data_IF_302330874149
#
_entry.id   IF_302330874149
#
_cell.length_a   1.000
_cell.length_b   1.000
_cell.length_c   1.000
_cell.angle_alpha   90.00
_cell.angle_beta   90.00
_cell.angle_gamma   90.00
#
_symmetry.space_group_name_H-M   'P 1'
#
loop_
_entity.id
_entity.type
_entity.pdbx_description
1 polymer ?
#
# COMPACT_ATOMS: atom_id res chain seq x y z
N UNK A 1 17.60 -7.31 -26.08
CA UNK A 1 16.85 -5.70 -26.42
C UNK A 1 16.70 -5.60 -24.93
N UNK A 2 16.28 -6.09 -23.79
CA UNK A 2 16.05 -5.58 -22.24
C UNK A 2 16.66 -4.72 -21.65
N UNK A 3 18.40 -5.24 -21.67
CA UNK A 3 19.25 -4.61 -21.25
C UNK A 3 19.56 -2.79 -21.94
N UNK A 4 19.40 -2.77 -22.99
CA UNK A 4 19.27 -1.64 -24.05
C UNK A 4 17.92 -0.97 -23.26
N UNK A 5 16.52 -1.82 -23.07
CA UNK A 5 15.51 -0.58 -22.56
C UNK A 5 15.61 -0.40 -21.27
N UNK A 6 16.47 -1.66 -20.57
CA UNK A 6 16.98 -1.23 -19.14
C UNK A 6 17.42 0.10 -18.89
N UNK A 7 18.68 0.24 -19.71
CA UNK A 7 19.81 1.39 -19.86
C UNK A 7 18.77 2.73 -20.01
N UNK A 8 18.15 2.69 -21.52
CA UNK A 8 17.49 3.58 -21.80
C UNK A 8 16.64 4.10 -20.80
N UNK A 9 15.64 3.62 -19.86
CA UNK A 9 14.94 3.88 -19.12
C UNK A 9 15.48 4.49 -17.64
N UNK A 10 16.31 3.92 -17.47
CA UNK A 10 17.69 4.33 -16.33
C UNK A 10 18.05 6.03 -16.65
N UNK A 11 18.50 5.71 -17.91
CA UNK A 11 18.87 7.06 -18.08
C UNK A 11 17.55 8.72 -18.16
N UNK A 12 16.81 7.66 -18.71
CA UNK A 12 15.63 8.85 -19.00
C UNK A 12 15.01 9.68 -17.21
N UNK A 13 14.63 8.36 -16.51
CA UNK A 13 14.59 8.46 -15.60
C UNK A 13 15.80 9.09 -14.33
N UNK A 14 16.96 9.67 -14.80
CA UNK A 14 18.36 10.18 -14.48
C UNK A 14 18.14 11.71 -14.84
N UNK A 15 17.65 11.73 -16.27
CA UNK A 15 17.07 12.98 -16.84
C UNK A 15 15.90 13.89 -16.22
N UNK A 16 14.86 13.31 -16.21
CA UNK A 16 13.77 13.51 -15.93
C UNK A 16 14.00 13.96 -14.18
N UNK A 17 14.88 13.38 -13.36
CA UNK A 17 14.77 13.75 -12.40
C UNK A 17 15.95 14.71 -11.13
N UNK A 18 16.69 15.02 -12.45
CA UNK A 18 17.56 16.30 -11.97
C UNK A 18 16.97 17.57 -11.76
N UNK A 19 15.71 17.80 -11.35
CA UNK A 19 15.13 18.71 -10.32
C UNK A 19 14.96 18.54 -8.94
N UNK A 20 15.17 17.05 -9.01
CA UNK A 20 14.69 16.45 -7.65
C UNK A 20 13.09 15.78 -7.86
N UNK A 21 13.32 14.72 -6.60
CA UNK A 21 11.50 13.98 -6.92
C UNK A 21 11.73 13.55 -5.32
N UNK A 22 10.23 14.36 -4.80
CA UNK A 22 9.95 13.72 -3.44
C UNK A 22 9.44 12.70 -3.06
N UNK A 23 9.57 12.51 -1.84
CA UNK A 23 9.30 10.89 -1.38
C UNK A 23 7.68 10.45 -1.82
N UNK A 24 6.70 11.38 -1.85
CA UNK A 24 5.84 11.50 -2.05
C UNK A 24 5.48 11.41 -3.72
N UNK A 25 6.08 12.17 -4.54
CA UNK A 25 5.94 11.81 -5.65
C UNK A 25 6.84 10.37 -6.28
N UNK A 26 8.13 10.33 -5.53
CA UNK A 26 8.66 8.47 -6.14
C UNK A 26 7.38 7.79 -5.85
N UNK A 27 6.65 7.54 -3.82
CA UNK A 27 5.73 6.41 -3.94
C UNK A 27 4.35 6.56 -4.84
N UNK A 28 3.96 7.93 -5.31
CA UNK A 28 2.69 7.92 -6.13
C UNK A 28 2.98 6.76 -7.99
N UNK A 29 4.71 7.15 -8.16
CA UNK A 29 4.71 6.80 -9.14
C UNK A 29 5.08 4.80 -9.61
N UNK A 30 5.70 4.87 -8.52
CA UNK A 30 5.93 3.15 -7.56
C UNK A 30 4.12 2.62 -7.58
N UNK A 31 3.45 3.30 -6.40
CA UNK A 31 2.02 2.38 -6.13
C UNK A 31 1.49 2.58 -7.35
N UNK A 32 1.79 3.49 -8.60
CA UNK A 32 0.79 3.83 -10.12
C UNK A 32 1.03 2.06 -10.77
N UNK A 33 2.69 1.84 -10.85
CA UNK A 33 3.38 0.87 -11.35
C UNK A 33 2.58 -0.40 -10.86
N UNK A 34 2.59 -0.79 -9.58
CA UNK A 34 2.60 -2.05 -8.63
C UNK A 34 1.18 -2.09 -8.78
N UNK A 35 -0.36 -1.00 -8.90
CA UNK A 35 -1.53 -1.32 -8.93
C UNK A 35 -1.77 -1.37 -10.53
N UNK A 36 -1.17 -0.94 -11.46
CA UNK A 36 -1.28 -0.76 -12.89
C UNK A 36 -1.01 -2.45 -13.11
N UNK A 37 0.12 -2.97 -12.47
CA UNK A 37 0.61 -4.44 -12.69
C UNK A 37 -0.80 -5.43 -12.46
N UNK A 38 -1.28 -5.07 -11.12
CA UNK A 38 -2.02 -5.57 -10.51
C UNK A 38 -3.79 -5.43 -11.61
N UNK A 39 -4.10 -4.47 -11.71
CA UNK A 39 -5.01 -3.92 -12.53
C UNK A 39 -5.06 -5.04 -13.53
N UNK A 40 -4.00 -5.08 -14.69
CA UNK A 40 -3.68 -5.45 -15.99
C UNK A 40 -4.09 -7.06 -15.72
N UNK A 41 -3.26 -7.93 -14.52
CA UNK A 41 -3.85 -9.16 -14.60
C UNK A 41 -4.93 -9.37 -13.79
N UNK A 42 -5.58 -8.74 -13.26
CA UNK A 42 -6.66 -8.82 -12.56
C UNK A 42 -7.52 -8.81 -13.37
N UNK A 43 -7.26 -7.91 -14.86
CA UNK A 43 -8.82 -7.51 -15.96
C UNK A 43 -8.38 -8.92 -16.58
N UNK A 44 -7.27 -9.47 -16.74
CA UNK A 44 -7.26 -10.68 -18.06
C UNK A 44 -7.72 -11.93 -17.41
N UNK A 45 -7.65 -12.04 -15.80
CA UNK A 45 -8.67 -12.96 -15.08
C UNK A 45 -9.90 -12.78 -14.90
N UNK A 46 -10.36 -11.33 -14.89
CA UNK A 46 -11.93 -10.87 -15.21
C UNK A 46 -12.65 -11.34 -16.15
N UNK A 47 -12.12 -11.06 -17.35
CA UNK A 47 -12.40 -11.24 -18.85
C UNK A 47 -11.99 -12.38 -19.33
N UNK A 48 -11.32 -13.24 -18.50
CA UNK A 48 -10.62 -14.50 -19.21
C UNK A 48 -9.75 -14.07 -20.34
N UNK A 49 -9.09 -12.98 -20.47
CA UNK A 49 -8.17 -13.04 -21.83
C UNK A 49 -7.21 -13.95 -22.24
N UNK A 50 -7.25 -14.81 -22.84
CA UNK A 50 -6.25 -16.00 -23.45
C UNK A 50 -5.13 -15.43 -24.43
N UNK A 51 -4.09 -16.14 -24.27
CA UNK A 51 -3.26 -15.95 -25.43
C UNK A 51 -2.30 -15.26 -24.96
N UNK A 52 -0.92 -14.97 -26.31
CA UNK A 52 -0.03 -14.03 -26.36
C UNK A 52 0.05 -12.96 -25.89
N UNK A 53 -1.07 -12.36 -26.28
CA UNK A 53 -1.42 -10.97 -25.37
C UNK A 53 -1.77 -10.89 -24.02
N UNK A 54 -1.88 -11.68 -23.32
CA UNK A 54 -2.30 -11.50 -21.62
C UNK A 54 -0.73 -10.90 -21.06
N UNK A 55 0.22 -11.73 -21.47
CA UNK A 55 1.71 -10.85 -20.65
C UNK A 55 1.41 -9.15 -21.31
N UNK A 56 1.52 -9.07 -22.65
CA UNK A 56 1.42 -8.18 -23.11
C UNK A 56 0.53 -6.99 -21.99
N UNK A 57 -0.96 -7.66 -21.88
CA UNK A 57 -1.66 -6.56 -21.16
C UNK A 57 -1.28 -6.16 -19.75
N UNK A 58 -0.73 -7.61 -18.88
CA UNK A 58 -0.59 -6.88 -17.64
C UNK A 58 0.65 -5.61 -17.78
N UNK A 59 1.37 -5.83 -18.51
CA UNK A 59 2.65 -4.76 -18.95
C UNK A 59 2.31 -3.19 -19.39
N UNK A 60 1.32 -3.52 -20.44
CA UNK A 60 0.99 -2.12 -20.72
C UNK A 60 -0.47 -1.79 -19.25
N UNK A 61 -1.02 -2.33 -18.50
CA UNK A 61 -1.54 -2.05 -17.37
C UNK A 61 -0.21 -1.21 -16.65
N UNK A 62 1.10 -1.69 -16.22
CA UNK A 62 2.05 -1.72 -15.37
C UNK A 62 2.27 0.09 -15.47
N UNK A 63 2.59 -0.43 -17.16
CA UNK A 63 3.38 1.19 -18.30
C UNK A 63 2.31 2.32 -17.98
N UNK A 64 1.32 1.97 -18.24
CA UNK A 64 0.23 2.77 -18.46
C UNK A 64 -0.38 3.62 -17.06
N UNK A 65 -0.31 3.07 -15.88
CA UNK A 65 -0.41 3.51 -14.55
C UNK A 65 0.85 3.86 -14.23
N UNK A 66 2.08 3.41 -14.52
CA UNK A 66 3.42 4.18 -14.22
C UNK A 66 2.96 5.84 -14.68
N UNK A 67 2.67 5.90 -15.69
CA UNK A 67 2.08 7.32 -16.69
C UNK A 67 1.24 7.69 -15.66
N UNK A 68 0.15 7.47 -15.37
CA UNK A 68 -0.77 7.98 -14.53
C UNK A 68 -0.26 8.38 -13.15
N UNK A 69 0.66 7.48 -12.41
CA UNK A 69 1.67 8.26 -11.41
C UNK A 69 2.54 9.31 -11.39
N UNK A 70 3.35 9.05 -12.43
CA UNK A 70 4.27 10.19 -12.76
C UNK A 70 3.18 11.29 -13.20
N UNK A 71 1.77 11.46 -14.08
CA UNK A 71 0.69 12.72 -14.61
C UNK A 71 0.62 13.09 -12.78
N UNK A 72 0.40 12.07 -11.79
CA UNK A 72 -0.19 12.64 -10.45
C UNK A 72 0.70 13.23 -9.56
N UNK A 73 1.92 12.63 -9.96
CA UNK A 73 3.00 13.57 -9.37
C UNK A 73 3.50 14.65 -9.70
N UNK A 74 2.74 15.05 -10.83
CA UNK A 74 3.05 16.99 -11.18
C UNK A 74 1.77 17.66 -10.73
N UNK A 75 1.00 17.09 -10.85
CA UNK A 75 -0.53 17.54 -10.90
C UNK A 75 -1.11 18.00 -9.04
N UNK A 76 -0.67 16.75 -8.33
CA UNK A 76 -1.04 16.63 -6.92
C UNK A 76 0.06 16.67 -5.96
N UNK A 77 0.89 17.26 -6.09
CA UNK A 77 2.16 16.96 -5.57
C UNK A 77 1.97 15.88 -4.14
N UNK A 78 1.69 14.76 -4.47
CA UNK A 78 1.11 14.20 -2.64
C UNK A 78 2.04 13.58 -1.90
N UNK A 79 1.99 14.08 -0.35
CA UNK A 79 2.69 13.19 0.31
C UNK A 79 2.73 11.62 0.50
N UNK A 80 3.76 11.06 0.86
CA UNK A 80 4.13 9.79 0.71
C UNK A 80 3.06 9.09 1.97
N UNK A 81 2.50 10.09 2.97
CA UNK A 81 1.33 9.28 4.00
C UNK A 81 0.08 9.00 3.29
N UNK A 82 -0.14 10.19 2.40
CA UNK A 82 -1.59 10.32 1.43
C UNK A 82 -1.37 8.65 0.49
N UNK A 83 0.13 8.90 -0.29
CA UNK A 83 0.12 7.71 -1.16
C UNK A 83 -0.01 6.16 -0.25
N UNK A 84 0.24 6.01 0.84
CA UNK A 84 0.43 5.17 1.74
C UNK A 84 -0.49 4.74 2.38
N UNK A 85 -1.48 5.94 2.28
CA UNK A 85 -3.32 5.64 2.65
C UNK A 85 -3.70 4.96 1.23
N UNK A 86 -3.98 5.98 0.39
CA UNK A 86 -4.74 4.80 -0.66
C UNK A 86 -3.77 4.02 -1.18
N UNK A 87 -2.91 3.40 -0.88
CA UNK A 87 -2.58 2.08 -1.14
C UNK A 87 -3.18 1.15 -0.23
N UNK A 88 -3.00 0.89 1.21
CA UNK A 88 -3.41 0.40 1.93
C UNK A 88 -5.12 0.02 2.54
N UNK A 89 -5.85 1.11 1.70
CA UNK A 89 -7.03 1.18 1.17
C UNK A 89 -7.29 0.34 0.12
N UNK A 90 -6.60 0.38 -0.68
CA UNK A 90 -6.92 -1.11 -1.92
C UNK A 90 -6.53 -2.14 -1.47
N UNK A 91 -5.04 -2.15 -0.62
CA UNK A 91 -5.03 -3.72 -0.16
C UNK A 91 -5.73 -4.47 0.58
N UNK A 92 -6.16 -3.54 1.69
CA UNK A 92 -7.54 -4.26 2.59
C UNK A 92 -8.98 -3.96 2.35
N UNK A 93 -8.98 -3.50 1.25
CA UNK A 93 -10.69 -3.76 0.41
C UNK A 93 -10.57 -4.87 -0.46
N UNK A 94 -9.44 -5.09 -0.99
CA UNK A 94 -9.14 -6.28 -2.07
C UNK A 94 -9.03 -7.60 -1.05
N UNK A 95 -8.25 -7.66 0.25
CA UNK A 95 -8.33 -8.74 1.21
C UNK A 95 -9.10 -9.01 1.76
N UNK A 96 -10.54 -7.89 2.07
CA UNK A 96 -11.44 -8.26 2.93
C UNK A 96 -12.71 -8.97 1.93
N UNK A 97 -12.43 -8.42 0.58
CA UNK A 97 -13.25 -8.75 -0.47
C UNK A 97 -12.84 -10.52 -0.96
N UNK A 98 -11.18 -10.49 -1.02
CA UNK A 98 -11.08 -12.05 -1.08
C UNK A 98 -11.38 -12.99 0.04
N UNK A 99 -11.02 -12.81 0.66
CA UNK A 99 -10.96 -13.50 2.31
C UNK A 99 -12.97 -13.81 2.45
N UNK A 100 -14.27 -12.33 1.98
CA UNK A 100 -15.07 -13.50 2.22
C UNK A 100 -15.99 -13.94 1.07
N UNK A 101 -15.12 -13.37 -0.30
CA UNK A 101 -15.58 -14.45 -1.65
C UNK A 101 -15.52 -16.47 -1.53
N UNK A 102 -14.02 -16.17 -0.77
CA UNK A 102 -13.46 -17.57 -1.04
C UNK A 102 -14.42 -18.25 0.29
N UNK A 103 -15.14 -17.69 0.95
CA UNK A 103 -16.48 -18.36 1.55
C UNK A 103 -17.44 -18.76 0.70
N UNK A 104 -17.63 -18.05 -0.57
CA UNK A 104 -18.97 -18.94 -1.40
C UNK A 104 -18.50 -19.72 -2.27
N UNK A 105 -19.53 -20.98 -2.00
CA UNK A 105 -19.51 -22.15 -3.10
C UNK A 105 -19.87 -21.66 -4.94
N UNK A 106 -19.95 -20.19 -5.04
CA UNK A 106 -20.17 -20.00 -6.33
C UNK A 106 -19.89 -19.03 -7.36
N UNK A 107 -18.57 -18.96 -7.00
CA UNK A 107 -17.36 -17.99 -7.02
C UNK A 107 -16.75 -18.76 -8.62
N UNK A 108 -17.17 -18.29 -9.71
CA UNK A 108 -15.79 -18.32 -10.48
C UNK A 108 -14.63 -17.45 -10.69
N UNK A 109 -13.68 -17.93 -11.38
CA UNK A 109 -12.51 -16.85 -11.32
C UNK A 109 -12.78 -15.65 -11.50
N UNK A 110 -13.89 -15.39 -13.12
CA UNK A 110 -14.01 -14.14 -13.59
C UNK A 110 -14.86 -13.61 -12.72
N UNK A 111 -15.60 -13.95 -12.06
CA UNK A 111 -16.64 -13.22 -10.81
C UNK A 111 -15.55 -12.66 -9.34
N UNK A 112 -14.45 -13.49 -9.37
CA UNK A 112 -14.00 -13.29 -7.99
C UNK A 112 -12.89 -11.97 -8.43
N UNK A 113 -12.01 -11.90 -9.22
CA UNK A 113 -11.55 -11.12 -10.01
C UNK A 113 -12.31 -10.01 -10.62
N UNK A 114 -13.25 -9.98 -11.39
CA UNK A 114 -14.53 -8.40 -11.25
C UNK A 114 -14.52 -7.68 -10.07
N UNK A 115 -14.94 -8.68 -8.77
CA UNK A 115 -15.14 -8.21 -7.87
C UNK A 115 -13.93 -7.61 -6.84
N UNK A 116 -13.05 -7.80 -6.76
CA UNK A 116 -11.65 -7.83 -6.65
C UNK A 116 -10.92 -6.46 -7.23
N UNK A 117 -11.53 -6.41 -8.45
CA UNK A 117 -10.95 -5.44 -9.25
C UNK A 117 -11.90 -4.43 -8.62
N UNK A 118 -13.02 -4.11 -8.78
CA UNK A 118 -14.30 -3.00 -8.16
C UNK A 118 -13.86 -2.61 -6.98
N UNK A 119 -13.70 -3.78 -5.73
CA UNK A 119 -12.96 -3.40 -4.48
C UNK A 119 -11.79 -3.06 -4.27
N UNK A 120 -10.83 -3.11 -4.67
CA UNK A 120 -9.50 -2.66 -4.75
C UNK A 120 -9.13 -1.26 -5.12
N UNK A 121 -10.49 -0.86 -6.33
CA UNK A 121 -10.44 0.81 -7.13
C UNK A 121 -11.29 0.94 -5.68
N UNK A 122 -12.16 0.78 -5.36
CA UNK A 122 -12.61 1.85 -4.31
C UNK A 122 -12.32 1.94 -2.92
N UNK A 123 -11.51 0.78 -2.61
CA UNK A 123 -10.61 1.33 -1.62
C UNK A 123 -9.95 2.32 -1.92
N UNK A 124 -8.86 2.35 -3.12
CA UNK A 124 -8.07 2.72 -3.59
C UNK A 124 -8.38 4.43 -3.32
N UNK A 125 -9.26 4.80 -4.33
CA UNK A 125 -10.37 6.28 -4.92
C UNK A 125 -11.04 6.65 -3.16
N UNK A 126 -11.27 6.10 -2.33
CA UNK A 126 -11.98 6.44 -0.99
C UNK A 126 -10.90 6.66 -0.24
N UNK A 127 -9.73 6.11 0.23
CA UNK A 127 -8.27 6.48 0.79
C UNK A 127 -7.33 7.49 0.19
N UNK A 128 -7.67 7.89 -0.88
CA UNK A 128 -6.98 8.60 -1.36
C UNK A 128 -7.71 10.61 -1.37
N UNK A 129 -9.09 9.61 -1.53
CA UNK A 129 -10.22 11.36 -1.01
C UNK A 129 -9.68 11.57 0.27
N UNK A 130 -9.91 10.50 1.52
CA UNK A 130 -9.63 10.40 2.78
C UNK A 130 -8.50 11.08 3.28
N UNK A 131 -7.92 10.80 2.48
CA UNK A 131 -5.99 11.43 3.07
C UNK A 131 -6.25 13.18 2.56
N UNK A 132 -7.03 13.67 2.16
CA UNK A 132 -7.18 14.56 1.97
C UNK A 132 -7.33 15.86 3.43
N UNK A 133 -8.24 14.59 4.03
CA UNK A 133 -9.13 15.15 5.11
C UNK A 133 -8.24 14.81 6.50
N UNK A 134 -7.62 13.41 6.46
CA UNK A 134 -6.29 12.78 7.59
C UNK A 134 -5.19 12.77 7.15
N UNK A 135 -4.46 13.66 7.73
CA UNK A 135 -3.52 13.62 7.54
C UNK A 135 -2.40 12.53 8.18
N UNK A 136 -1.93 11.50 8.09
CA UNK A 136 -1.47 9.91 8.45
C UNK A 136 -0.26 10.33 7.72
N UNK A 137 0.82 9.85 8.74
CA UNK A 137 2.48 9.48 7.86
C UNK A 137 2.57 8.53 7.74
N UNK A 138 3.37 7.88 6.37
CA UNK A 138 3.90 6.88 6.07
C UNK A 138 3.94 5.48 7.56
N UNK A 139 4.80 6.01 8.13
CA UNK A 139 5.38 5.34 9.48
C UNK A 139 4.17 4.88 10.16
N UNK A 140 3.21 5.33 9.77
CA UNK A 140 2.09 4.83 11.25
C UNK A 140 1.00 4.26 10.16
N UNK A 141 1.25 4.12 8.97
CA UNK A 141 0.24 3.21 8.05
C UNK A 141 0.50 2.23 7.86
N UNK A 142 2.50 1.68 7.75
CA UNK A 142 2.79 0.75 8.08
C UNK A 142 2.86 -0.07 9.42
N UNK A 143 2.18 0.50 10.45
CA UNK A 143 1.94 0.50 11.69
C UNK A 143 0.60 -0.25 11.80
N UNK A 144 -0.21 0.32 11.00
CA UNK A 144 -1.79 0.17 10.78
C UNK A 144 -1.76 -1.15 9.97
N UNK A 145 -1.14 -0.91 9.10
CA UNK A 145 -0.95 -2.09 8.00
C UNK A 145 -0.85 -3.62 8.76
N UNK A 146 0.66 -3.42 9.22
CA UNK A 146 0.69 -4.59 10.73
C UNK A 146 -0.34 -5.38 11.20
N UNK A 147 -0.99 -4.28 12.12
CA UNK A 147 -2.45 -4.20 12.76
C UNK A 147 -3.03 -5.29 12.03
N UNK A 148 -3.59 -4.65 10.69
CA UNK A 148 -4.75 -5.85 9.85
C UNK A 148 -4.32 -7.06 9.95
N UNK A 149 -2.74 -7.07 9.43
CA UNK A 149 -2.10 -8.47 9.41
C UNK A 149 -2.60 -9.36 10.91
N UNK A 150 -1.79 -8.68 11.61
CA UNK A 150 -1.85 -9.43 13.25
C UNK A 150 -3.87 -9.72 13.38
N UNK A 151 -4.34 -9.25 13.21
CA UNK A 151 -5.84 -8.79 13.48
C UNK A 151 -6.02 -10.28 12.51
N UNK A 152 -5.68 -10.47 11.40
CA UNK A 152 -6.01 -11.28 10.50
C UNK A 152 -5.89 -12.43 11.05
N UNK A 153 -4.17 -12.83 11.69
CA UNK A 153 -3.93 -14.06 12.09
C UNK A 153 -4.72 -14.86 13.43
N UNK A 154 -5.04 -13.27 14.29
CA UNK A 154 -5.45 -13.73 15.75
C UNK A 154 -7.18 -14.35 14.97
N UNK A 155 -7.81 -13.96 14.20
CA UNK A 155 -9.08 -14.10 13.89
C UNK A 155 -8.55 -15.70 13.77
N UNK A 156 -8.25 -15.60 12.41
CA UNK A 156 -8.10 -17.25 11.80
C UNK A 156 -7.99 -18.15 12.95
N UNK A 157 -6.85 -17.80 13.77
CA UNK A 157 -6.14 -18.82 15.11
C UNK A 157 -7.39 -18.68 16.39
N UNK A 158 -7.88 -17.88 16.19
CA UNK A 158 -9.40 -17.93 17.62
C UNK A 158 -10.55 -18.41 17.13
N UNK A 159 -10.84 -18.69 15.39
CA UNK A 159 -11.58 -19.57 15.01
C UNK A 159 -11.23 -21.04 15.18
N UNK A 160 -10.07 -21.56 14.60
CA UNK A 160 -9.44 -22.47 14.91
C UNK A 160 -9.32 -23.18 15.87
N UNK A 161 -8.77 -22.60 17.11
CA UNK A 161 -9.54 -23.36 18.48
C UNK A 161 -10.47 -23.78 19.03
N UNK A 162 -11.33 -22.61 18.21
CA UNK A 162 -12.62 -23.07 18.74
C UNK A 162 -13.46 -23.45 18.38
N UNK A 163 -13.76 -23.46 16.68
CA UNK A 163 -14.17 -25.14 15.50
C UNK A 163 -12.96 -26.00 15.54
N UNK A 164 -11.88 -26.54 15.65
CA UNK A 164 -11.43 -27.14 15.43
C UNK A 164 -10.96 -27.27 13.68
N UNK A 165 -10.94 -28.93 13.64
CA UNK A 165 -11.06 -29.28 12.01
C UNK A 165 -12.66 -29.05 10.99
N UNK A 166 -13.32 -28.66 11.59
CA UNK A 166 -14.23 -28.41 11.00
C UNK A 166 -14.89 -26.64 10.79
N UNK A 167 -14.01 -26.01 10.84
CA UNK A 167 -13.16 -24.50 10.79
C UNK A 167 -13.11 -24.20 9.74
N UNK A 168 -13.79 -24.90 8.70
CA UNK A 168 -13.66 -24.33 6.85
C UNK A 168 -13.75 -22.71 6.48
N UNK A 169 -14.84 -22.34 5.92
CA UNK A 169 -15.17 -20.72 5.63
C UNK A 169 -14.83 -20.36 6.94
N UNK A 170 -15.30 -20.62 7.88
CA UNK A 170 -15.40 -20.02 9.10
C UNK A 170 -13.66 -19.22 9.81
N UNK A 171 -13.02 -19.64 9.48
CA UNK A 171 -11.49 -19.59 9.81
C UNK A 171 -11.16 -18.10 8.66
N UNK A 172 -11.64 -18.14 7.18
CA UNK A 172 -11.37 -17.26 6.55
C UNK A 172 -13.00 -15.80 6.95
N UNK A 173 -13.40 -16.28 7.32
CA UNK A 173 -14.58 -15.32 8.12
C UNK A 173 -13.88 -14.24 9.28
N UNK A 174 -13.29 -15.35 10.09
CA UNK A 174 -12.75 -15.01 10.98
C UNK A 174 -11.14 -14.29 10.71
N UNK A 175 -11.02 -14.14 10.23
CA UNK A 175 -9.66 -13.42 9.30
C UNK A 175 -10.07 -12.26 9.08
N UNK A 176 -10.75 -12.32 7.97
CA UNK A 176 -11.75 -11.13 7.75
C UNK A 176 -11.77 -9.93 8.90
N UNK A 177 -13.00 -10.62 9.78
CA UNK A 177 -13.34 -9.84 10.93
C UNK A 177 -12.04 -9.21 11.64
N UNK A 178 -10.60 -10.48 11.87
CA UNK A 178 -9.50 -10.06 12.48
C UNK A 178 -8.94 -8.88 11.62
N UNK A 179 -8.71 -8.74 10.54
CA UNK A 179 -8.21 -7.87 9.43
C UNK A 179 -8.79 -6.74 9.94
N UNK A 180 -10.36 -6.36 9.88
CA UNK A 180 -11.27 -4.94 10.39
C UNK A 180 -11.08 -4.49 11.47
N UNK A 181 -11.06 -5.68 12.51
CA UNK A 181 -10.57 -5.05 13.87
C UNK A 181 -9.02 -4.77 14.40
N UNK A 182 -8.27 -5.63 13.65
CA UNK A 182 -6.80 -5.29 13.89
C UNK A 182 -6.40 -3.64 13.31
N UNK A 183 -7.04 -3.62 11.85
CA UNK A 183 -6.88 -1.87 11.15
C UNK A 183 -7.56 -0.84 12.06
N UNK A 184 -8.71 -0.93 12.64
CA UNK A 184 -9.13 -0.48 13.32
C UNK A 184 -8.83 0.18 14.72
N UNK A 185 -8.07 -0.85 15.50
CA UNK A 185 -7.75 -0.69 17.18
C UNK A 185 -6.31 0.08 16.90
N UNK A 186 -5.58 -0.80 15.44
CA UNK A 186 -4.39 0.17 15.43
C UNK A 186 -4.61 1.06 15.01
N UNK A 187 -5.05 1.77 14.40
CA UNK A 187 -6.19 3.21 13.85
C UNK A 187 -6.08 3.67 15.32
N UNK A 188 -6.71 3.87 16.21
CA UNK A 188 -7.46 4.42 17.20
C UNK A 188 -6.10 4.74 18.51
N UNK A 189 -5.06 3.29 18.38
CA UNK A 189 -4.24 3.55 18.92
C UNK A 189 -3.09 4.26 18.34
N UNK A 190 -2.80 4.41 17.57
CA UNK A 190 -2.17 5.31 16.57
C UNK A 190 -2.16 6.82 16.20
N UNK A 191 -3.49 6.81 16.76
CA UNK A 191 -4.15 8.67 16.51
C UNK A 191 -3.57 9.63 16.55
N UNK A 192 -2.78 9.38 18.03
CA UNK A 192 -1.60 11.24 17.95
C UNK A 192 -0.19 10.61 17.16
N UNK A 193 0.02 9.47 16.53
CA UNK A 193 1.39 9.13 16.00
C UNK A 193 2.07 9.89 15.45
N UNK A 194 1.55 10.78 14.55
CA UNK A 194 1.83 11.99 13.64
C UNK A 194 1.89 13.51 14.46
N UNK A 195 1.50 13.48 15.40
CA UNK A 195 1.51 15.16 16.63
C UNK A 195 2.68 15.52 16.16
N UNK A 196 3.01 17.02 15.68
CA UNK A 196 4.05 17.30 15.87
C UNK A 196 4.28 17.68 17.04
N UNK A 197 5.63 17.26 17.94
CA UNK A 197 6.48 18.10 18.78
C UNK A 197 8.17 17.30 18.69
N UNK A 198 8.43 17.48 18.03
CA UNK A 198 10.05 16.57 17.87
C UNK A 198 10.84 17.30 16.84
N UNK A 199 11.86 18.38 17.03
CA UNK A 199 12.48 19.03 16.10
C UNK A 199 13.41 17.55 15.25
N UNK A 200 12.71 18.01 14.12
CA UNK A 200 13.58 16.90 12.83
C UNK A 200 15.20 16.17 13.20
N UNK A 201 15.71 17.77 13.61
CA UNK A 201 16.92 17.70 14.31
C UNK A 201 17.04 18.86 15.22
N UNK A 202 17.42 17.79 15.93
CA UNK A 202 18.08 18.99 17.43
C UNK A 202 19.08 19.17 17.36
N UNK A 203 20.37 20.10 17.11
CA UNK A 203 21.60 20.35 17.37
C UNK A 203 21.83 21.07 18.74
N UNK A 204 21.89 19.81 19.65
CA UNK A 204 21.99 20.57 21.01
C UNK A 204 23.70 20.73 21.02
N UNK A 205 24.62 22.35 21.62
CA UNK A 205 25.73 22.12 22.09
C UNK A 205 26.05 20.94 22.87
N UNK A 206 27.22 20.42 22.60
CA UNK A 206 27.99 19.07 23.35
C UNK A 206 29.35 19.36 23.83
N UNK A 207 29.30 19.99 25.29
CA UNK A 207 30.45 19.73 26.36
C UNK A 207 31.26 18.82 26.45
N UNK A 208 32.02 18.29 26.25
CA UNK A 208 32.71 16.97 26.82
C UNK A 208 33.42 17.05 28.17
N UNK A 209 33.44 16.27 28.87
CA UNK A 209 34.41 16.48 30.38
C UNK A 209 35.90 16.94 30.00
N UNK A 210 36.59 17.12 29.08
CA UNK A 210 37.53 17.44 29.02
C UNK A 210 37.49 18.68 28.56
N UNK A 211 36.92 19.31 28.29
CA UNK A 211 36.58 20.98 27.81
C UNK A 211 36.40 21.04 26.07
N UNK A 212 36.35 19.89 25.58
CA UNK A 212 36.17 19.76 24.16
C UNK A 212 34.45 20.46 23.82
N UNK A 213 34.29 21.64 23.37
CA UNK A 213 33.19 21.87 22.25
C UNK A 213 32.75 21.00 20.85
N UNK A 214 31.74 20.53 21.33
CA UNK A 214 31.07 19.70 19.77
C UNK A 214 29.50 20.14 19.44
N UNK A 215 29.07 19.62 18.38
CA UNK A 215 27.98 19.57 18.14
C UNK A 215 27.21 18.04 18.26
N UNK A 216 26.40 18.35 19.26
CA UNK A 216 25.36 17.02 18.70
C UNK A 216 24.36 17.02 17.21
N UNK A 217 24.01 15.36 17.33
CA UNK A 217 22.72 16.23 16.02
C UNK A 217 22.16 14.38 16.49
N UNK A 218 21.11 15.02 17.04
CA UNK A 218 19.91 13.90 17.27
C UNK A 218 18.71 14.02 16.37
N UNK A 219 18.89 13.17 15.34
CA UNK A 219 17.35 13.13 14.25
C UNK A 219 17.01 11.59 14.45
N UNK A 220 15.64 11.76 13.84
CA UNK A 220 14.97 10.29 13.85
C UNK A 220 15.21 10.12 12.09
N UNK A 221 15.79 8.94 11.93
CA UNK A 221 16.06 8.14 10.98
C UNK A 221 14.59 7.59 10.56
#
# INVERSE_FOLDING_TARGET
MSLLGAGAGAASSLLLTRGGVTDGQAAVINSGTVWGFWFGVATLLAFDLDGDNALGAAILGGAGFTGVGVLLAHLVNPTSGQVSLANSGGLWAGTVTALFLATSDNYDTKSFFAAELGATAAGILSMAILSKYVPVSRGRMLIIDAGGILGGLVGASAVYLTAGNDAGDAILVGSGVGVLGGLALTTYLTRDFDAPDAPQVTLAPLTTPRGGTGVSMVGRF
#
